data_IF_776922133116
#
_entry.id   IF_776922133116
#
_cell.length_a   1.000
_cell.length_b   1.000
_cell.length_c   1.000
_cell.angle_alpha   90.00
_cell.angle_beta   90.00
_cell.angle_gamma   90.00
#
_symmetry.space_group_name_H-M   'P 1'
#
loop_
_entity.id
_entity.type
_entity.pdbx_description
1 polymer ?
#
# COMPACT_ATOMS: atom_id res chain seq x y z
N UNK A 1 13.99 -28.12 -7.61
CA UNK A 1 14.32 -26.63 -8.11
C UNK A 1 12.69 -26.15 -7.98
N UNK A 2 12.06 -25.63 -6.98
CA UNK A 2 10.94 -25.69 -7.02
C UNK A 2 10.26 -24.27 -7.58
N UNK A 3 10.33 -24.07 -8.94
CA UNK A 3 9.66 -22.78 -9.31
C UNK A 3 8.28 -22.66 -8.56
N UNK A 4 8.31 -21.63 -7.87
CA UNK A 4 7.04 -20.85 -7.23
C UNK A 4 6.39 -20.29 -8.81
N UNK A 5 5.20 -20.94 -8.99
CA UNK A 5 4.37 -20.01 -10.18
C UNK A 5 4.19 -18.70 -10.05
N UNK A 6 4.70 -18.08 -11.22
CA UNK A 6 4.59 -16.42 -12.06
C UNK A 6 2.77 -16.34 -12.21
N UNK A 7 2.01 -17.10 -11.87
CA UNK A 7 0.64 -17.26 -11.97
C UNK A 7 0.39 -17.04 -10.86
N UNK A 8 0.52 -16.99 -9.26
CA UNK A 8 0.19 -16.62 -7.99
C UNK A 8 0.39 -15.38 -7.80
N UNK A 9 1.47 -14.88 -8.18
CA UNK A 9 1.60 -13.25 -8.15
C UNK A 9 0.48 -11.92 -8.84
N UNK A 10 0.32 -12.57 -10.10
CA UNK A 10 -0.09 -11.75 -10.97
C UNK A 10 -1.95 -11.88 -10.48
N UNK A 11 -2.41 -13.12 -9.96
CA UNK A 11 -3.89 -12.80 -9.49
C UNK A 11 -3.69 -12.53 -8.23
N UNK A 12 -2.99 -12.40 -7.32
CA UNK A 12 -2.75 -11.18 -6.20
C UNK A 12 -3.08 -9.84 -6.78
N UNK A 13 -2.19 -9.61 -7.58
CA UNK A 13 -1.79 -7.83 -8.21
C UNK A 13 -3.20 -7.72 -8.32
N UNK A 14 -4.03 -8.67 -9.67
CA UNK A 14 -5.49 -8.32 -9.79
C UNK A 14 -6.44 -7.93 -8.71
N UNK A 15 -6.27 -8.71 -7.68
CA UNK A 15 -7.08 -9.01 -6.57
C UNK A 15 -7.53 -7.79 -6.03
N UNK A 16 -5.72 -7.06 -5.38
CA UNK A 16 -5.89 -5.62 -4.98
C UNK A 16 -6.29 -4.54 -5.70
N UNK A 17 -5.76 -5.00 -6.95
CA UNK A 17 -6.16 -3.79 -8.00
C UNK A 17 -7.84 -3.30 -8.04
N UNK A 18 -8.73 -4.62 -7.76
CA UNK A 18 -9.86 -4.90 -8.59
C UNK A 18 -10.56 -4.23 -6.66
N UNK A 19 -10.08 -4.52 -5.49
CA UNK A 19 -10.32 -4.42 -4.59
C UNK A 19 -9.97 -2.95 -3.71
N UNK A 20 -9.05 -2.01 -4.41
CA UNK A 20 -8.86 -1.01 -4.32
C UNK A 20 -9.92 0.66 -5.47
N UNK A 21 -9.85 -0.36 -6.73
CA UNK A 21 -10.61 -0.01 -7.59
C UNK A 21 -12.41 0.10 -6.85
N UNK A 22 -12.79 -0.68 -6.37
CA UNK A 22 -14.33 -1.19 -5.57
C UNK A 22 -14.64 -0.25 -4.52
N UNK A 23 -13.05 0.07 -3.79
CA UNK A 23 -13.13 0.42 -2.04
C UNK A 23 -13.64 2.65 -2.75
N UNK A 24 -12.36 2.34 -3.93
CA UNK A 24 -12.19 3.99 -4.29
C UNK A 24 -13.56 4.70 -4.71
N UNK A 25 -14.16 3.80 -5.77
CA UNK A 25 -15.79 4.51 -5.69
C UNK A 25 -16.49 4.25 -5.16
N UNK A 26 -16.24 3.27 -4.45
CA UNK A 26 -17.76 3.07 -2.92
C UNK A 26 -17.57 4.34 -2.39
N UNK A 27 -16.34 4.69 -1.71
CA UNK A 27 -15.93 6.05 -0.70
C UNK A 27 -16.15 7.37 -1.19
N UNK A 28 -15.53 7.22 -3.04
CA UNK A 28 -16.19 8.62 -3.71
C UNK A 28 -17.37 9.08 -3.86
N UNK A 29 -18.23 7.83 -4.30
CA UNK A 29 -19.62 7.73 -4.29
C UNK A 29 -20.44 7.77 -3.06
N UNK A 30 -20.22 7.18 -1.50
CA UNK A 30 -20.69 7.60 -0.63
C UNK A 30 -20.79 8.99 -0.40
N UNK A 31 -19.12 9.50 -0.17
CA UNK A 31 -18.56 10.93 0.37
C UNK A 31 -19.85 11.79 -0.41
N UNK A 32 -19.87 12.15 -2.11
CA UNK A 32 -20.71 12.98 -2.34
C UNK A 32 -22.28 12.88 -2.00
N UNK A 33 -22.86 11.45 -1.77
CA UNK A 33 -24.08 10.95 -1.13
C UNK A 33 -24.50 11.69 0.05
N UNK A 34 -23.42 11.78 0.77
CA UNK A 34 -23.46 12.02 2.29
C UNK A 34 -23.52 13.66 1.65
N UNK A 35 -22.57 14.29 1.38
CA UNK A 35 -22.70 15.79 0.80
C UNK A 35 -24.01 16.12 0.46
N UNK A 36 -24.67 15.62 -0.78
CA UNK A 36 -26.35 16.07 -1.50
C UNK A 36 -26.71 15.64 -0.34
N UNK A 37 -26.87 14.83 0.44
CA UNK A 37 -27.66 14.72 1.61
C UNK A 37 -27.43 15.77 3.15
N UNK A 38 -26.39 16.02 2.63
CA UNK A 38 -26.16 17.52 3.83
C UNK A 38 -25.40 17.13 5.14
N UNK A 39 -25.02 15.56 4.97
CA UNK A 39 -24.09 15.27 6.22
C UNK A 39 -22.64 15.25 6.28
N UNK A 40 -21.68 16.23 5.20
CA UNK A 40 -21.33 16.47 4.99
C UNK A 40 -21.48 18.15 4.90
N UNK A 41 -20.61 19.34 5.53
CA UNK A 41 -20.67 20.46 5.47
C UNK A 41 -19.84 20.78 3.53
N UNK A 42 -20.71 21.44 2.60
CA UNK A 42 -20.25 21.44 1.34
C UNK A 42 -18.78 22.48 1.67
N UNK A 43 -18.16 22.15 0.49
CA UNK A 43 -17.08 23.00 0.91
C UNK A 43 -17.41 24.41 0.71
N UNK A 44 -16.81 25.52 0.99
CA UNK A 44 -17.12 27.32 1.21
C UNK A 44 -16.84 27.63 -0.22
N UNK A 45 -18.50 28.04 -0.65
CA UNK A 45 -18.87 28.28 -2.13
C UNK A 45 -18.17 29.22 -2.11
N UNK A 46 -16.97 28.39 -2.82
CA UNK A 46 -16.52 28.70 -4.70
C UNK A 46 -17.43 28.42 -5.42
N UNK A 47 -17.62 29.75 -5.97
CA UNK A 47 -18.54 29.86 -7.21
C UNK A 47 -18.95 27.96 -7.97
N UNK A 48 -19.79 27.44 -8.47
CA UNK A 48 -20.19 26.35 -9.55
C UNK A 48 -18.88 25.76 -9.99
N UNK A 49 -17.81 26.33 -10.80
CA UNK A 49 -16.92 26.11 -11.38
C UNK A 49 -15.82 25.33 -10.60
N UNK A 50 -15.22 25.96 -9.15
CA UNK A 50 -14.23 25.55 -8.56
C UNK A 50 -14.80 24.07 -8.15
N UNK A 51 -16.00 23.29 -7.99
CA UNK A 51 -16.71 22.50 -7.16
C UNK A 51 -16.85 21.68 -8.46
N UNK A 52 -17.18 21.92 -9.81
CA UNK A 52 -16.29 21.20 -10.58
C UNK A 52 -15.03 20.69 -11.02
N UNK A 53 -14.31 21.38 -11.15
CA UNK A 53 -12.64 21.25 -10.65
C UNK A 53 -12.21 20.58 -9.87
N UNK A 54 -12.76 20.23 -9.04
CA UNK A 54 -12.29 19.71 -7.58
C UNK A 54 -12.56 18.02 -7.99
N UNK A 55 -14.01 18.13 -8.36
CA UNK A 55 -14.65 16.64 -8.38
C UNK A 55 -13.66 16.55 -10.49
N UNK A 56 -13.09 17.02 -11.26
CA UNK A 56 -12.40 16.46 -12.37
C UNK A 56 -10.85 16.18 -11.49
N UNK A 57 -10.53 17.24 -10.78
CA UNK A 57 -8.75 16.51 -9.99
C UNK A 57 -9.09 15.26 -9.72
N UNK A 58 -9.96 14.63 -8.77
CA UNK A 58 -10.37 13.94 -7.87
C UNK A 58 -10.34 12.55 -8.94
N UNK A 59 -10.91 12.83 -9.98
CA UNK A 59 -11.26 11.30 -10.71
C UNK A 59 -9.65 11.34 -11.43
N UNK A 60 -9.47 12.42 -12.03
CA UNK A 60 -7.97 12.15 -12.76
C UNK A 60 -6.85 11.40 -11.81
N UNK A 61 -6.65 12.22 -10.79
CA UNK A 61 -5.27 11.86 -9.51
C UNK A 61 -6.28 9.59 -9.40
N UNK A 62 -7.19 9.66 -8.98
CA UNK A 62 -7.66 8.67 -8.65
C UNK A 62 -7.34 7.56 -9.73
N UNK A 63 -8.00 8.16 -11.01
CA UNK A 63 -7.23 7.21 -12.48
C UNK A 63 -5.51 6.62 -12.17
N UNK A 64 -4.90 8.31 -12.02
CA UNK A 64 -3.95 8.04 -11.85
C UNK A 64 -2.96 7.03 -10.73
N UNK A 65 -3.12 6.86 -9.70
CA UNK A 65 -2.94 6.06 -8.31
C UNK A 65 -3.45 4.73 -8.89
N UNK A 66 -4.83 4.07 -9.46
CA UNK A 66 -4.92 2.81 -9.64
C UNK A 66 -4.51 2.57 -11.24
N UNK A 67 -3.89 3.21 -11.95
CA UNK A 67 -2.95 3.14 -13.17
C UNK A 67 -1.45 2.84 -12.90
N UNK A 68 -1.07 3.58 -12.20
CA UNK A 68 0.13 3.14 -11.41
C UNK A 68 0.14 1.89 -10.00
N UNK A 69 -0.84 1.38 -9.61
CA UNK A 69 -1.18 0.43 -8.72
C UNK A 69 -0.28 -0.79 -8.76
N UNK A 70 -0.40 -1.21 -9.94
CA UNK A 70 -0.47 -2.81 -10.65
C UNK A 70 1.50 -2.30 -10.39
N UNK A 71 2.25 -1.50 -10.94
CA UNK A 71 3.66 -0.94 -10.70
C UNK A 71 3.60 -0.73 -9.61
N UNK A 72 3.40 -0.27 -8.72
CA UNK A 72 3.89 -0.07 -7.10
C UNK A 72 3.78 -1.32 -6.05
N UNK A 73 2.39 -2.43 -6.62
CA UNK A 73 2.86 -3.60 -5.74
C UNK A 73 3.71 -4.68 -6.70
N UNK A 74 4.22 -4.01 -7.29
CA UNK A 74 5.09 -5.11 -8.20
C UNK A 74 6.14 -5.83 -7.27
N UNK A 75 6.33 -7.23 -7.40
CA UNK A 75 7.41 -7.93 -5.90
C UNK A 75 8.16 -8.39 -7.27
N UNK A 76 9.18 -8.22 -7.00
CA UNK A 76 10.72 -8.87 -7.95
C UNK A 76 10.67 -10.25 -6.88
N UNK A 77 10.88 -11.67 -7.80
CA UNK A 77 11.36 -12.61 -7.47
C UNK A 77 12.82 -12.88 -6.51
N UNK A 78 13.38 -11.70 -6.58
CA UNK A 78 15.10 -11.21 -6.00
C UNK A 78 14.49 -10.40 -4.58
N UNK A 79 13.94 -10.26 -3.90
CA UNK A 79 13.57 -9.65 -3.23
C UNK A 79 13.33 -10.60 -1.96
N UNK A 80 13.50 -11.56 -2.42
CA UNK A 80 14.17 -12.44 -1.13
C UNK A 80 15.45 -12.66 -0.39
N UNK A 81 16.49 -12.39 -1.32
CA UNK A 81 17.78 -12.12 -1.12
C UNK A 81 18.04 -10.80 -0.21
N UNK A 82 19.36 -11.15 0.54
CA UNK A 82 19.09 -10.29 2.18
C UNK A 82 20.14 -9.04 0.98
N UNK A 83 19.14 -7.79 0.67
CA UNK A 83 20.11 -6.24 0.41
C UNK A 83 19.15 -5.92 -0.60
N UNK A 84 18.43 -6.98 -1.62
CA UNK A 84 17.31 -6.40 -2.65
C UNK A 84 16.35 -5.86 -1.95
N UNK A 85 15.59 -4.39 -1.79
CA UNK A 85 14.59 -4.28 -1.40
C UNK A 85 13.52 -4.02 -2.47
N UNK A 86 13.59 -4.31 -4.21
CA UNK A 86 12.79 -4.03 -5.22
C UNK A 86 13.31 -3.12 -6.22
N UNK A 87 12.74 -2.99 -7.69
CA UNK A 87 12.62 -2.17 -8.41
C UNK A 87 12.89 -0.82 -8.11
N UNK A 88 12.91 0.12 -8.61
CA UNK A 88 13.60 1.62 -8.47
C UNK A 88 11.91 2.29 -9.09
N UNK A 89 11.20 1.42 -10.35
CA UNK A 89 10.04 2.38 -10.32
C UNK A 89 8.74 1.72 -9.33
N UNK A 90 8.70 0.92 -9.07
CA UNK A 90 7.96 0.45 -7.82
C UNK A 90 8.01 1.86 -6.83
N UNK A 91 9.00 2.05 -6.52
CA UNK A 91 9.11 3.11 -5.71
C UNK A 91 8.72 4.42 -5.81
N UNK A 92 8.88 4.89 -7.02
CA UNK A 92 8.62 5.97 -7.98
C UNK A 92 6.91 6.05 -8.30
N UNK A 93 6.37 4.64 -8.14
CA UNK A 93 4.87 4.66 -8.49
C UNK A 93 4.30 4.97 -6.90
N UNK A 94 4.92 3.62 -6.06
CA UNK A 94 4.48 4.52 -5.20
C UNK A 94 4.31 5.45 -4.39
N UNK A 95 5.53 6.84 -4.56
CA UNK A 95 5.84 7.66 -4.32
C UNK A 95 4.62 8.81 -4.80
N UNK A 96 4.47 8.77 -6.04
CA UNK A 96 3.26 9.65 -6.81
C UNK A 96 1.68 9.20 -6.06
N UNK A 97 1.36 8.05 -6.20
CA UNK A 97 0.52 7.27 -5.06
C UNK A 97 -0.13 8.29 -4.34
N UNK A 98 1.42 7.88 -2.97
CA UNK A 98 1.30 8.66 -1.42
C UNK A 98 1.01 10.28 -1.99
N UNK A 99 1.78 10.33 -2.89
CA UNK A 99 1.55 11.92 -2.81
C UNK A 99 0.28 12.52 -2.96
N UNK A 100 -0.81 11.95 -3.55
CA UNK A 100 -2.10 12.33 -3.84
C UNK A 100 -3.13 11.63 -3.09
N UNK A 101 -2.87 10.23 -2.47
CA UNK A 101 -4.08 9.62 -1.79
C UNK A 101 -4.53 9.79 -0.70
N UNK A 102 -3.82 10.96 -0.20
CA UNK A 102 -4.79 11.79 1.44
C UNK A 102 -5.88 13.25 0.41
N UNK A 103 -5.44 13.86 -0.89
CA UNK A 103 -6.05 14.43 -1.70
C UNK A 103 -7.03 14.19 -2.61
N UNK A 104 -7.00 12.76 -2.62
CA UNK A 104 -8.41 12.07 -4.12
C UNK A 104 -8.85 11.13 -3.10
N UNK A 105 -9.78 10.76 -3.08
CA UNK A 105 -10.84 10.29 -2.00
C UNK A 105 -11.21 8.96 -2.88
N UNK A 106 -10.77 8.99 -4.17
CA UNK A 106 -10.61 7.63 -4.84
C UNK A 106 -9.44 7.23 -4.95
N UNK A 107 -7.97 8.21 -4.71
CA UNK A 107 -6.55 7.27 -4.74
C UNK A 107 -6.37 6.44 -3.05
N UNK A 108 -7.57 6.92 -2.10
CA UNK A 108 -6.82 6.45 -0.95
C UNK A 108 -7.01 5.27 -0.57
N UNK A 109 -8.05 4.05 -1.00
CA UNK A 109 -7.75 3.16 -0.83
C UNK A 109 -6.20 2.31 -1.70
N UNK A 110 -5.86 2.86 -2.94
CA UNK A 110 -4.89 2.56 -4.02
C UNK A 110 -3.29 3.35 -2.64
N UNK A 111 -3.40 4.30 -2.22
CA UNK A 111 -2.69 4.98 -1.46
C UNK A 111 -2.18 3.57 0.27
N UNK A 112 -3.60 3.13 1.07
CA UNK A 112 -3.74 2.35 2.09
C UNK A 112 -2.72 1.14 1.39
N UNK A 113 -2.93 0.59 0.48
CA UNK A 113 -2.17 -0.51 -0.55
C UNK A 113 -0.66 -0.64 -0.39
N UNK A 114 -0.69 0.18 -1.10
CA UNK A 114 0.55 0.80 -1.61
C UNK A 114 1.85 0.89 -0.43
N UNK A 115 1.09 1.68 0.71
CA UNK A 115 1.51 1.91 2.14
C UNK A 115 1.94 0.30 3.01
N UNK A 116 1.11 -0.74 2.86
CA UNK A 116 1.07 -1.59 3.77
C UNK A 116 1.86 -2.52 2.85
N UNK A 117 2.06 -2.36 1.39
CA UNK A 117 2.84 -3.43 0.95
C UNK A 117 4.54 -2.45 0.34
N UNK A 118 4.69 -1.51 0.53
CA UNK A 118 6.19 -0.68 1.07
C UNK A 118 6.29 -1.22 2.32
N UNK A 119 5.68 -1.07 3.41
CA UNK A 119 6.21 -1.31 4.91
C UNK A 119 6.11 -2.90 5.05
N UNK A 120 5.59 -3.71 4.44
CA UNK A 120 6.27 -5.25 4.21
C UNK A 120 7.37 -5.60 3.96
N UNK A 121 8.01 -4.31 3.09
CA UNK A 121 9.78 -4.55 2.75
C UNK A 121 10.59 -4.66 3.68
N UNK A 122 10.24 -3.90 5.08
CA UNK A 122 10.99 -3.48 6.51
C UNK A 122 12.14 -3.10 5.57
N UNK A 123 12.55 -1.61 4.84
CA UNK A 123 13.43 -1.34 4.49
C UNK A 123 13.25 0.21 4.87
N UNK A 124 13.74 0.78 5.72
CA UNK A 124 13.81 2.29 6.08
C UNK A 124 13.81 3.26 4.69
N UNK A 125 14.74 2.81 3.92
CA UNK A 125 14.96 3.35 2.87
C UNK A 125 14.05 3.95 2.04
N UNK A 126 12.72 2.49 2.11
CA UNK A 126 11.68 3.06 1.14
C UNK A 126 10.73 3.51 1.58
N UNK A 127 10.21 2.96 2.96
CA UNK A 127 9.52 3.50 4.30
C UNK A 127 9.82 5.11 4.71
N UNK A 128 10.74 5.39 4.92
CA UNK A 128 10.69 7.19 5.16
C UNK A 128 10.57 8.10 4.02
N UNK A 129 11.05 7.75 2.77
CA UNK A 129 10.59 8.85 1.85
C UNK A 129 9.26 8.57 1.20
N UNK A 130 8.08 6.98 1.78
CA UNK A 130 6.68 7.04 1.84
C UNK A 130 5.95 7.79 3.17
N UNK A 131 6.52 7.70 4.00
CA UNK A 131 6.07 8.43 5.01
C UNK A 131 6.18 10.24 4.89
N UNK A 132 7.26 10.57 4.27
CA UNK A 132 7.37 12.07 4.03
C UNK A 132 6.35 12.15 3.05
N UNK A 133 6.31 11.51 1.57
CA UNK A 133 5.11 11.73 0.79
C UNK A 133 3.78 11.72 1.35
N UNK A 134 3.45 10.66 2.06
CA UNK A 134 2.19 10.93 3.04
C UNK A 134 1.82 12.10 3.06
N UNK A 135 2.91 12.30 4.36
CA UNK A 135 3.00 13.65 4.84
C UNK A 135 2.60 14.95 4.22
N UNK A 136 3.43 15.63 3.22
CA UNK A 136 2.95 15.99 2.28
C UNK A 136 2.16 16.21 1.14
N UNK A 137 1.54 14.95 1.03
CA UNK A 137 -0.36 14.76 0.90
C UNK A 137 -1.16 15.52 1.46
N UNK A 138 -1.10 14.80 2.83
CA UNK A 138 -1.92 15.62 4.05
C UNK A 138 -1.73 17.41 4.04
N UNK A 139 -1.13 17.62 4.10
CA UNK A 139 -0.72 19.03 3.95
C UNK A 139 -1.34 19.88 2.44
N UNK A 140 -0.96 19.09 1.43
CA UNK A 140 -1.06 19.53 0.19
C UNK A 140 -2.88 19.40 0.14
N UNK A 141 -3.18 18.48 0.91
CA UNK A 141 -4.89 18.21 1.36
C UNK A 141 -4.91 19.71 2.13
N UNK A 142 -4.87 19.76 3.38
CA UNK A 142 -4.91 21.27 4.09
C UNK A 142 -4.73 23.02 3.40
N UNK A 143 -3.86 22.69 2.82
CA UNK A 143 -3.15 24.12 1.99
C UNK A 143 -4.95 24.15 0.72
N UNK A 144 -4.96 22.92 0.21
CA UNK A 144 -6.23 23.34 -0.85
C UNK A 144 -7.47 23.21 -0.17
N UNK A 145 -7.54 22.75 0.72
CA UNK A 145 -9.41 22.95 1.45
C UNK A 145 -9.54 24.13 2.57
N UNK A 146 -8.28 24.73 3.34
CA UNK A 146 -7.84 25.55 3.95
C UNK A 146 -7.90 27.30 3.66
N UNK A 147 -8.12 27.08 2.29
CA UNK A 147 -7.66 29.06 1.51
C UNK A 147 -8.43 30.00 2.60
N UNK A 148 -9.73 29.57 3.09
CA UNK A 148 -10.54 30.11 4.04
C UNK A 148 -10.96 30.34 5.58
N UNK A 149 -10.00 29.58 5.95
CA UNK A 149 -9.89 29.48 7.37
C UNK A 149 -8.56 29.63 7.81
N UNK A 150 -8.30 30.09 8.64
CA UNK A 150 -6.70 30.48 9.15
C UNK A 150 -5.94 29.53 10.18
N UNK A 151 -6.84 28.39 10.36
CA UNK A 151 -7.02 27.64 11.69
C UNK A 151 -6.34 25.89 11.08
N UNK A 152 -5.50 25.91 11.43
CA UNK A 152 -4.85 24.42 10.79
C UNK A 152 -5.81 23.63 11.53
N UNK A 153 -6.58 22.57 11.05
CA UNK A 153 -7.41 21.61 11.87
C UNK A 153 -6.82 20.03 12.31
N UNK A 154 -5.80 20.81 13.52
CA UNK A 154 -5.24 19.14 14.43
C UNK A 154 -5.53 18.13 14.20
N UNK A 155 -7.02 18.27 14.42
CA UNK A 155 -7.64 16.81 13.96
C UNK A 155 -7.50 15.88 13.00
N UNK A 156 -7.34 16.32 11.50
CA UNK A 156 -7.38 15.96 10.10
C UNK A 156 -5.43 15.89 9.81
N UNK A 157 -4.75 16.91 10.69
CA UNK A 157 -2.91 16.37 10.73
C UNK A 157 -2.96 15.10 11.64
N UNK A 158 -3.52 15.32 13.08
CA UNK A 158 -3.14 13.87 13.92
C UNK A 158 -3.70 12.78 13.21
N UNK A 159 -5.05 12.88 12.50
CA UNK A 159 -5.25 11.78 12.02
C UNK A 159 -5.05 11.50 10.75
N UNK A 160 -4.06 12.09 10.23
CA UNK A 160 -3.55 11.63 8.93
C UNK A 160 -2.09 11.08 9.27
N UNK A 161 -1.46 11.39 10.37
CA UNK A 161 -0.27 11.17 11.18
C UNK A 161 -0.50 9.56 11.81
N UNK A 162 -1.81 9.37 12.35
CA UNK A 162 -2.26 8.35 13.12
C UNK A 162 -2.56 7.22 12.32
N UNK A 163 -3.47 7.32 11.43
CA UNK A 163 -3.85 6.55 10.10
C UNK A 163 -2.31 5.93 9.19
N UNK A 164 -1.68 7.00 9.03
CA UNK A 164 -0.10 6.27 8.30
C UNK A 164 0.66 5.50 8.99
N UNK A 165 0.94 5.83 10.24
CA UNK A 165 1.52 5.17 11.59
C UNK A 165 0.88 3.73 11.82
N UNK A 166 -0.38 3.74 11.82
CA UNK A 166 -1.14 2.03 11.57
C UNK A 166 -1.03 1.48 10.51
N UNK A 167 -1.11 1.89 9.28
CA UNK A 167 -0.66 1.17 7.73
C UNK A 167 0.47 0.75 8.05
N UNK A 168 1.96 1.50 8.45
CA UNK A 168 3.29 1.11 8.79
C UNK A 168 3.09 0.06 10.13
N UNK A 169 2.27 0.36 10.54
CA UNK A 169 2.21 -1.04 11.51
C UNK A 169 1.92 -2.38 11.21
N UNK A 170 0.69 -2.21 10.84
CA UNK A 170 -0.18 -3.37 10.01
C UNK A 170 0.96 -4.23 8.49
N UNK A 171 1.93 -3.02 7.53
CA UNK A 171 2.49 -3.29 7.02
C UNK A 171 3.89 -4.45 7.67
N UNK A 172 4.55 -3.95 8.19
CA UNK A 172 5.40 -4.11 8.97
C UNK A 172 5.56 -5.58 9.87
N UNK A 173 4.36 -5.78 10.14
CA UNK A 173 3.96 -6.70 11.05
C UNK A 173 3.22 -7.93 9.98
N UNK A 174 2.88 -7.74 9.00
CA UNK A 174 3.14 -8.68 8.25
C UNK A 174 4.16 -9.29 7.76
N UNK A 175 5.25 -7.96 6.94
CA UNK A 175 6.58 -8.32 6.44
C UNK A 175 7.13 -9.42 7.41
N UNK A 176 7.49 -9.18 8.81
CA UNK A 176 7.61 -9.74 9.90
C UNK A 176 7.29 -11.28 9.89
N UNK A 177 5.72 -11.72 9.85
CA UNK A 177 5.26 -12.60 9.86
C UNK A 177 5.85 -13.61 8.57
N UNK A 178 5.98 -12.98 7.46
CA UNK A 178 6.55 -13.98 6.36
C UNK A 178 7.82 -13.77 6.16
N UNK A 179 8.29 -13.11 7.34
CA UNK A 179 10.08 -13.83 7.05
C UNK A 179 10.10 -14.59 7.97
N UNK A 180 9.54 -14.66 8.91
CA UNK A 180 9.70 -15.41 9.96
C UNK A 180 9.27 -17.07 9.30
N UNK A 181 8.25 -16.71 8.74
CA UNK A 181 7.79 -17.91 8.10
C UNK A 181 8.67 -18.45 6.95
N UNK A 182 9.55 -17.94 6.10
CA UNK A 182 10.55 -18.12 5.57
C UNK A 182 11.81 -18.57 6.00
N UNK A 183 12.14 -18.10 7.41
CA UNK A 183 13.35 -18.50 8.04
C UNK A 183 12.47 -19.88 8.76
N UNK A 184 11.83 -19.80 9.11
CA UNK A 184 10.99 -22.07 9.40
C UNK A 184 11.54 -22.44 8.44
N UNK A 185 10.67 -22.24 7.01
CA UNK A 185 10.95 -22.90 5.96
C UNK A 185 12.29 -23.49 5.20
N UNK A 186 13.38 -22.31 5.39
CA UNK A 186 14.79 -22.57 5.22
C UNK A 186 15.54 -23.65 6.25
N UNK A 187 14.72 -23.61 7.34
CA UNK A 187 15.38 -24.52 8.71
C UNK A 187 14.41 -25.57 8.51
N UNK A 188 13.43 -26.20 8.20
CA UNK A 188 12.85 -27.22 8.24
C UNK A 188 13.45 -28.19 6.92
N UNK A 189 13.86 -27.62 6.02
CA UNK A 189 15.00 -27.74 4.53
C UNK A 189 16.07 -28.14 5.16
N UNK A 190 16.82 -27.41 5.63
CA UNK A 190 18.27 -27.83 6.13
C UNK A 190 18.34 -28.67 7.02
N UNK A 191 17.22 -29.14 7.74
CA UNK A 191 17.34 -30.37 9.09
C UNK A 191 16.82 -31.50 7.90
N UNK A 192 16.33 -31.58 7.13
CA UNK A 192 16.24 -32.37 5.65
C UNK A 192 17.22 -33.02 5.18
N UNK A 193 17.68 -32.17 5.00
CA UNK A 193 19.43 -32.13 4.30
C UNK A 193 20.51 -32.85 5.32
N UNK A 194 20.17 -32.69 6.62
CA UNK A 194 21.11 -32.99 7.53
C UNK A 194 21.29 -34.11 8.22
N UNK A 195 20.29 -34.93 7.70
CA UNK A 195 19.76 -36.54 7.91
C UNK A 195 20.43 -37.01 7.13
N UNK A 196 21.74 -37.80 7.58
CA UNK A 196 22.67 -38.91 7.31
C UNK A 196 21.78 -39.97 6.81
N UNK A 197 21.92 -41.13 5.41
CA UNK A 197 20.84 -41.63 5.05
C UNK A 197 21.24 -43.22 6.09
N UNK A 198 21.29 -42.78 7.75
CA UNK A 198 21.13 -43.82 8.20
C UNK A 198 20.25 -44.62 8.67
N UNK A 199 18.90 -44.52 7.94
CA UNK A 199 17.60 -45.36 7.69
C UNK A 199 17.75 -45.79 6.75
N UNK A 200 18.59 -46.15 5.79
CA UNK A 200 18.81 -47.17 4.67
C UNK A 200 20.08 -48.64 5.28
N UNK A 201 20.48 -48.05 5.84
CA UNK A 201 21.41 -49.38 6.38
C UNK A 201 20.67 -50.14 7.89
N UNK A 202 20.21 -49.26 8.44
CA UNK A 202 19.33 -50.11 9.53
C UNK A 202 17.99 -50.84 8.70
N UNK A 203 17.54 -51.21 7.49
CA UNK A 203 16.67 -51.72 6.83
C UNK A 203 17.08 -52.85 6.23
N UNK A 204 18.79 -53.32 6.28
CA UNK A 204 19.78 -53.80 5.57
C UNK A 204 20.44 -54.83 6.49
N UNK A 205 20.51 -54.62 8.11
CA UNK A 205 21.07 -55.43 8.91
C UNK A 205 20.01 -56.44 9.63
N UNK A 206 18.63 -56.24 9.16
CA UNK A 206 17.40 -56.84 9.51
C UNK A 206 16.83 -58.57 8.75
N UNK A 207 17.65 -58.40 7.39
CA UNK A 207 17.28 -59.34 6.28
C UNK A 207 18.49 -60.80 6.64
#
# INVERSE_FOLDING_TARGET
MNQHSPVRSKTRTQILFFLAASAGVTMFGMYHVLEALGFIAPPPPFGDSIGTVAFGVDIALGVLALALLPSAIHHDPMEVEYGYVGPPSALVASLVILSVWMVSILAAPAGAIVLISLSARLSLYWTVPAVCASLMSALVYQLTHSPAHPNISWTTVFGSVALTLTLIAMGSVRGLVLRRQAQQAKQAKQTQQSQPPQQAQQAQSAG
#
